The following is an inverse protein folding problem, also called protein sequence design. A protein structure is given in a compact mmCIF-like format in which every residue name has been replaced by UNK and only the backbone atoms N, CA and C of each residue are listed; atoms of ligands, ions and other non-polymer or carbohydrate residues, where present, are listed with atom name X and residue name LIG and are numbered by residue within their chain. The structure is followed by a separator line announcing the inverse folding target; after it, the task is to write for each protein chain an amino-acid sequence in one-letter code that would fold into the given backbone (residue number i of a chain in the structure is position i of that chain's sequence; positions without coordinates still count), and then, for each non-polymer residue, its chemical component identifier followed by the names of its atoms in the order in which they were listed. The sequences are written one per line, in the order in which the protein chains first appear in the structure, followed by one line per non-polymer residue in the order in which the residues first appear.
data_IF_525411433635
#
_entry.id   IF_525411433635
#
_cell.length_a   1.000
_cell.length_b   1.000
_cell.length_c   1.000
_cell.angle_alpha   90.00
_cell.angle_beta   90.00
_cell.angle_gamma   90.00
#
_symmetry.space_group_name_H-M   'P 1'
#
loop_
_entity.id
_entity.type
_entity.pdbx_description
1 polymer ?
#
# COMPACT_ATOMS: atom_id res chain seq x y z
N UNK A 1 0.84 -1.54 11.53
CA UNK A 1 2.06 -0.83 10.69
C UNK A 1 1.20 -0.49 10.02
N UNK A 2 0.58 -0.27 8.87
CA UNK A 2 0.20 0.22 7.89
C UNK A 2 -0.88 1.38 7.98
N UNK A 3 -1.57 1.58 8.84
CA UNK A 3 -1.79 2.80 10.22
C UNK A 3 -0.72 3.92 9.99
N UNK A 4 0.41 3.47 10.81
CA UNK A 4 1.49 4.54 11.06
C UNK A 4 2.05 5.24 9.98
N UNK A 5 2.25 3.95 8.70
CA UNK A 5 2.92 4.60 7.37
C UNK A 5 1.94 5.48 6.81
N UNK A 6 0.27 5.20 6.83
CA UNK A 6 -0.37 5.81 6.70
C UNK A 6 -0.43 7.40 7.27
N UNK A 7 0.00 7.36 8.91
CA UNK A 7 -0.10 8.90 9.42
C UNK A 7 1.12 9.45 9.18
N UNK A 8 2.20 8.98 8.71
CA UNK A 8 3.67 9.00 8.02
C UNK A 8 3.37 10.12 6.98
N UNK A 9 3.03 9.72 6.02
CA UNK A 9 2.19 10.05 4.40
C UNK A 9 1.55 10.98 5.12
N UNK A 10 0.67 11.17 5.83
CA UNK A 10 -0.11 12.13 6.18
C UNK A 10 0.63 13.61 6.51
N UNK A 11 1.79 13.41 6.88
CA UNK A 11 2.60 14.23 7.61
C UNK A 11 2.50 14.71 9.09
N UNK A 12 1.56 13.62 9.78
CA UNK A 12 0.72 13.68 11.62
C UNK A 12 1.99 13.08 11.85
N UNK A 13 2.75 11.67 11.61
CA UNK A 13 3.69 11.68 12.43
C UNK A 13 5.31 12.03 11.37
N UNK A 14 5.88 12.28 12.11
CA UNK A 14 7.73 12.55 10.94
C UNK A 14 8.68 11.94 12.07
N UNK A 15 9.40 12.03 10.96
CA UNK A 15 11.32 11.99 11.62
C UNK A 15 11.49 13.15 12.44
N UNK A 16 12.26 12.92 13.86
CA UNK A 16 12.86 13.90 14.44
C UNK A 16 14.18 14.21 13.76
N UNK A 17 14.12 15.19 13.69
CA UNK A 17 15.48 16.28 13.09
C UNK A 17 16.74 15.83 14.22
N UNK A 18 16.27 16.39 15.13
CA UNK A 18 17.26 16.75 15.89
C UNK A 18 16.81 15.98 17.58
N UNK A 19 16.99 15.22 18.43
CA UNK A 19 16.85 14.39 19.75
C UNK A 19 16.92 13.26 19.94
N UNK A 20 16.42 12.77 21.29
CA UNK A 20 16.32 11.65 21.46
C UNK A 20 15.62 10.88 20.92
N UNK A 21 14.36 10.80 20.58
CA UNK A 21 12.83 10.67 19.93
C UNK A 21 13.45 10.22 18.72
N UNK A 22 12.55 8.93 18.07
CA UNK A 22 12.74 8.37 15.99
C UNK A 22 11.57 8.95 15.88
N UNK A 23 10.66 9.54 16.82
CA UNK A 23 9.71 10.64 15.90
C UNK A 23 8.88 11.59 16.43
N UNK A 24 8.04 12.63 15.36
CA UNK A 24 7.90 13.89 16.22
C UNK A 24 6.34 14.12 15.46
N UNK A 25 5.39 14.69 16.39
CA UNK A 25 4.13 14.92 15.86
C UNK A 25 4.13 15.98 15.18
N UNK A 26 3.86 16.29 13.85
CA UNK A 26 3.34 17.34 13.00
C UNK A 26 5.05 18.09 13.22
N UNK A 27 4.58 19.19 12.21
CA UNK A 27 5.84 20.13 12.71
C UNK A 27 5.70 21.06 13.59
N UNK A 28 6.87 20.74 14.47
CA UNK A 28 7.32 21.67 16.13
C UNK A 28 6.21 21.23 16.81
N UNK A 29 5.28 19.98 17.07
CA UNK A 29 3.90 19.72 17.88
C UNK A 29 2.76 20.35 17.37
N UNK A 30 2.88 20.87 15.61
CA UNK A 30 1.60 21.26 15.22
C UNK A 30 1.21 20.22 13.62
N UNK A 31 0.14 20.19 13.54
CA UNK A 31 -0.66 19.23 12.50
C UNK A 31 -0.49 20.76 11.41
N UNK A 32 0.28 20.90 10.25
CA UNK A 32 0.66 21.49 9.19
C UNK A 32 0.99 21.14 7.87
N UNK A 33 0.23 21.98 6.88
CA UNK A 33 0.47 21.28 5.69
C UNK A 33 -0.49 20.88 4.83
N UNK A 34 -1.18 20.96 3.65
CA UNK A 34 -1.77 20.30 2.65
C UNK A 34 -1.80 19.06 3.17
N UNK A 35 -0.94 18.00 3.12
CA UNK A 35 -1.04 16.41 2.98
C UNK A 35 -1.80 16.28 4.26
N UNK A 36 -1.70 17.22 5.54
CA UNK A 36 -2.83 16.67 6.87
C UNK A 36 -3.82 16.68 6.72
N UNK A 37 -4.18 18.37 5.94
CA UNK A 37 -5.43 18.94 5.99
C UNK A 37 -5.85 17.97 4.87
N UNK A 38 -5.56 17.26 3.72
CA UNK A 38 -6.29 16.23 3.11
C UNK A 38 -6.50 15.11 3.28
N UNK A 39 -5.61 14.44 4.22
CA UNK A 39 -6.04 13.09 5.17
C UNK A 39 -6.97 13.71 5.95
N UNK A 40 -7.71 14.62 6.73
CA UNK A 40 -8.24 14.96 7.99
C UNK A 40 -9.86 14.65 7.00
N UNK A 41 -9.57 15.84 6.10
CA UNK A 41 -10.73 15.84 5.61
C UNK A 41 -11.19 14.80 4.59
N UNK A 42 -10.45 13.97 3.92
CA UNK A 42 -10.69 12.90 3.06
C UNK A 42 -10.93 11.48 4.25
N UNK A 43 -10.46 11.25 5.63
CA UNK A 43 -10.67 10.29 6.50
C UNK A 43 -12.41 10.51 7.22
N UNK A 44 -13.01 11.90 7.32
CA UNK A 44 -13.93 12.34 7.65
C UNK A 44 -14.49 12.05 6.56
N UNK A 45 -14.73 12.32 5.32
CA UNK A 45 -15.60 12.43 4.48
C UNK A 45 -15.79 10.59 3.96
N UNK A 46 -14.68 9.87 4.03
CA UNK A 46 -15.23 7.98 3.90
C UNK A 46 -15.69 7.71 5.39
N UNK A 47 -15.44 8.34 6.90
CA UNK A 47 -15.87 7.62 7.85
C UNK A 47 -17.14 7.94 7.74
N UNK A 48 -17.72 9.31 7.56
CA UNK A 48 -19.33 10.16 6.83
C UNK A 48 -20.25 8.99 6.47
N UNK A 49 -19.40 8.88 4.90
CA UNK A 49 -19.68 7.87 3.66
C UNK A 49 -20.19 6.46 4.10
N UNK A 50 -19.25 5.65 5.01
CA UNK A 50 -18.90 4.57 5.29
C UNK A 50 -20.53 4.65 6.65
N UNK A 51 -20.82 5.21 7.65
CA UNK A 51 -21.50 5.33 8.37
C UNK A 51 -23.20 5.41 7.41
N UNK A 52 -23.16 6.62 7.01
CA UNK A 52 -24.38 6.09 5.85
C UNK A 52 -24.63 5.23 5.08
N UNK A 53 -23.47 4.19 4.96
CA UNK A 53 -23.87 2.92 4.36
C UNK A 53 -23.59 2.83 2.94
N UNK A 54 -23.25 3.93 2.15
CA UNK A 54 -22.90 4.03 0.65
C UNK A 54 -21.93 3.19 0.42
N UNK A 55 -22.57 2.35 -0.50
CA UNK A 55 -21.78 1.44 -1.56
C UNK A 55 -21.02 2.41 -2.13
N UNK A 56 -19.34 1.59 -1.59
CA UNK A 56 -18.62 2.02 -2.19
C UNK A 56 -17.50 3.39 -1.76
N UNK A 57 -18.15 3.17 -0.17
CA UNK A 57 -17.86 4.94 0.56
C UNK A 57 -15.99 5.24 0.24
N UNK A 58 -15.13 4.01 0.62
CA UNK A 58 -14.10 3.81 0.80
C UNK A 58 -13.24 4.44 -0.68
N UNK A 59 -13.94 4.44 -1.85
CA UNK A 59 -13.22 4.32 -3.24
C UNK A 59 -13.79 5.91 -3.45
N UNK A 60 -14.98 6.63 -3.25
CA UNK A 60 -15.17 7.86 -2.83
C UNK A 60 -14.81 8.74 -2.07
N UNK A 61 -14.15 8.33 -1.15
CA UNK A 61 -13.28 9.02 0.05
C UNK A 61 -11.83 8.88 -0.68
N UNK A 62 -11.35 8.37 -1.46
CA UNK A 62 -9.60 8.19 -2.21
C UNK A 62 -9.77 9.37 -3.25
N UNK A 63 -11.15 9.04 -4.01
CA UNK A 63 -10.98 9.73 -5.36
C UNK A 63 -11.52 11.59 -4.85
N UNK A 64 -12.17 11.58 -3.75
CA UNK A 64 -12.26 12.96 -3.16
C UNK A 64 -10.70 13.21 -2.52
N UNK A 65 -10.50 12.79 -1.87
CA UNK A 65 -9.33 13.06 -1.24
C UNK A 65 -7.97 13.60 -2.19
N UNK A 66 -8.00 12.54 -3.92
CA UNK A 66 -6.89 12.91 -4.35
C UNK A 66 -7.54 14.15 -5.58
N UNK A 67 -8.62 14.46 -5.64
CA UNK A 67 -9.55 15.48 -6.38
C UNK A 67 -9.02 16.74 -5.56
N UNK A 68 -8.82 16.44 -4.02
CA UNK A 68 -8.75 17.94 -3.44
C UNK A 68 -7.33 18.02 -3.24
N UNK A 69 -6.03 17.05 -3.32
CA UNK A 69 -5.13 17.43 -3.07
C UNK A 69 -4.50 18.05 -4.59
N UNK A 70 -5.01 17.37 -5.99
CA UNK A 70 -4.32 18.28 -7.26
C UNK A 70 -5.33 19.92 -7.22
N UNK A 71 -6.59 20.06 -6.30
CA UNK A 71 -6.95 21.46 -6.80
C UNK A 71 -6.13 22.22 -6.01
N UNK A 72 -5.33 21.74 -4.41
CA UNK A 72 -5.07 22.53 -3.31
C UNK A 72 -3.47 22.78 -4.46
N UNK A 73 -2.77 21.55 -4.75
CA UNK A 73 -1.59 21.93 -5.17
C UNK A 73 -1.51 22.61 -6.33
N UNK A 74 -2.25 22.32 -7.34
CA UNK A 74 -2.77 23.50 -8.08
C UNK A 74 -2.83 25.54 -7.89
N UNK A 75 -3.49 25.40 -7.19
CA UNK A 75 -4.04 26.86 -6.40
C UNK A 75 -2.95 27.43 -5.34
N UNK A 76 -1.93 26.50 -4.50
CA UNK A 76 -1.37 26.93 -3.56
C UNK A 76 0.29 25.74 -3.13
N UNK A 77 0.56 25.76 -4.54
CA UNK A 77 2.19 24.64 -4.65
C UNK A 77 2.57 24.55 -3.18
N UNK A 78 2.74 23.58 -2.60
CA UNK A 78 3.34 23.20 -1.18
C UNK A 78 4.51 22.41 -1.92
N UNK A 79 4.75 21.51 -2.64
CA UNK A 79 5.94 21.05 -3.41
C UNK A 79 5.87 19.61 -2.75
N UNK A 80 7.54 19.15 -2.74
CA UNK A 80 7.80 18.20 -1.64
C UNK A 80 8.62 18.11 -0.53
N UNK A 81 8.27 17.23 0.34
CA UNK A 81 9.01 17.22 2.16
C UNK A 81 10.17 18.14 1.73
N UNK A 82 11.40 17.56 0.70
CA UNK A 82 12.46 17.81 0.84
C UNK A 82 12.75 19.11 0.69
N UNK A 83 11.83 20.11 -0.20
CA UNK A 83 12.09 21.59 -0.57
C UNK A 83 10.86 22.21 0.79
N UNK A 84 10.20 21.87 1.29
CA UNK A 84 9.40 22.19 2.10
C UNK A 84 8.51 21.33 3.47
N UNK A 85 9.20 21.81 4.33
CA UNK A 85 8.90 21.13 5.64
C UNK A 85 6.82 20.54 5.51
N UNK A 86 6.51 21.49 5.15
CA UNK A 86 5.21 21.33 4.86
C UNK A 86 4.66 20.51 3.79
N UNK A 87 5.36 20.26 2.88
CA UNK A 87 5.01 19.23 1.54
C UNK A 87 4.65 18.03 1.83
N UNK A 88 4.35 17.42 0.03
CA UNK A 88 3.94 16.46 0.57
C UNK A 88 5.67 14.95 0.48
N UNK A 89 5.38 14.57 1.04
CA UNK A 89 6.40 13.34 1.62
C UNK A 89 5.96 12.15 0.58
N UNK A 90 5.50 11.68 0.08
CA UNK A 90 5.65 10.84 -1.42
C UNK A 90 5.32 11.83 -2.80
N UNK A 91 4.37 11.34 -3.92
CA UNK A 91 4.73 12.43 -4.68
C UNK A 91 4.09 13.59 -4.84
N UNK A 92 4.64 14.60 -4.95
CA UNK A 92 3.52 15.69 -5.44
C UNK A 92 2.79 15.44 -6.55
N UNK A 93 0.87 15.32 -5.48
CA UNK A 93 0.12 15.66 -6.69
C UNK A 93 -0.68 16.66 -7.87
N UNK A 94 0.41 16.73 -8.88
CA UNK A 94 0.21 17.56 -10.07
C UNK A 94 -0.28 16.73 -11.50
N UNK A 95 -0.78 17.70 -12.05
CA UNK A 95 -1.77 16.90 -13.63
C UNK A 95 -1.27 17.96 -14.50
N UNK A 96 -0.35 17.15 -14.85
CA UNK A 96 0.75 16.99 -16.09
C UNK A 96 0.24 17.34 -17.90
N UNK A 97 -1.26 16.67 -17.29
CA UNK A 97 -1.58 16.30 -19.06
C UNK A 97 -1.21 15.00 -19.36
N UNK A 98 -0.41 14.60 -19.10
CA UNK A 98 0.34 13.48 -20.07
C UNK A 98 0.09 12.35 -19.23
N UNK A 99 -0.89 11.85 -18.68
CA UNK A 99 -1.64 10.63 -17.90
C UNK A 99 -1.81 9.40 -18.22
N UNK A 100 -1.21 9.84 -19.46
CA UNK A 100 -1.00 7.88 -20.44
C UNK A 100 0.41 7.97 -20.85
N UNK A 101 1.31 7.04 -20.79
CA UNK A 101 2.04 6.76 -20.95
C UNK A 101 1.96 5.11 -21.59
N UNK A 102 3.32 5.14 -22.17
CA UNK A 102 2.95 3.38 -22.99
C UNK A 102 4.44 2.65 -21.72
N UNK A 103 3.65 1.45 -21.23
CA UNK A 103 4.73 1.15 -19.84
C UNK A 103 6.09 0.83 -20.18
N UNK A 104 7.44 1.27 -19.74
CA UNK A 104 8.17 0.28 -19.41
C UNK A 104 8.37 -1.17 -18.65
N UNK A 105 9.26 -1.49 -19.86
CA UNK A 105 9.48 -3.04 -19.48
C UNK A 105 10.68 -3.50 -19.39
N UNK A 106 11.54 -2.37 -19.15
CA UNK A 106 12.92 -2.89 -19.38
C UNK A 106 13.76 -3.37 -18.49
N UNK A 107 12.80 -3.57 -16.77
CA UNK A 107 13.06 -4.18 -16.03
C UNK A 107 12.72 -5.46 -15.87
N UNK A 108 12.01 -5.93 -17.12
CA UNK A 108 11.30 -7.63 -16.87
C UNK A 108 12.44 -8.23 -16.95
N UNK A 109 12.66 -9.08 -15.91
CA UNK A 109 13.66 -10.58 -15.63
C UNK A 109 15.23 -9.93 -16.23
N UNK A 110 15.40 -8.55 -15.67
CA UNK A 110 16.60 -8.15 -15.10
C UNK A 110 16.80 -7.78 -14.03
N UNK A 111 16.34 -9.12 -12.84
CA UNK A 111 16.81 -9.58 -11.27
C UNK A 111 17.85 -9.76 -11.69
N UNK A 112 19.34 -10.06 -10.70
CA UNK A 112 20.61 -11.08 -10.23
C UNK A 112 19.83 -11.25 -9.20
N UNK A 113 19.80 -12.94 -9.64
CA UNK A 113 19.18 -13.63 -8.07
C UNK A 113 20.70 -13.70 -7.07
N UNK A 114 21.83 -14.09 -7.82
CA UNK A 114 22.98 -14.25 -7.26
C UNK A 114 23.92 -12.59 -6.77
N UNK A 115 23.29 -11.33 -7.10
CA UNK A 115 24.22 -9.98 -6.81
C UNK A 115 24.48 -9.59 -5.39
N UNK A 116 23.05 -10.53 -4.80
CA UNK A 116 23.62 -10.41 -3.01
C UNK A 116 24.89 -10.91 -2.72
N UNK A 117 24.93 -12.50 -2.90
CA UNK A 117 26.03 -13.43 -2.53
C UNK A 117 27.54 -12.36 -3.03
N UNK A 118 27.28 -12.31 -4.40
CA UNK A 118 28.46 -11.23 -4.88
C UNK A 118 28.64 -10.30 -3.71
N UNK A 119 27.96 -9.14 -3.43
CA UNK A 119 27.94 -8.18 -2.78
C UNK A 119 28.61 -8.08 -1.51
N UNK A 120 27.20 -8.69 -0.92
CA UNK A 120 27.62 -8.78 0.83
C UNK A 120 28.36 -10.21 1.31
N UNK A 121 28.57 -11.17 0.63
CA UNK A 121 29.22 -12.51 0.77
C UNK A 121 27.80 -13.60 1.10
N UNK A 122 28.08 -14.98 0.98
CA UNK A 122 27.39 -15.53 1.24
C UNK A 122 26.43 -15.95 2.79
N UNK A 123 27.13 -16.12 4.11
CA UNK A 123 26.28 -15.69 5.21
C UNK A 123 25.59 -14.37 5.25
N UNK A 124 26.13 -13.05 5.13
CA UNK A 124 24.55 -11.87 5.37
C UNK A 124 23.67 -11.99 4.34
N UNK A 125 24.02 -12.92 2.70
CA UNK A 125 22.74 -12.75 2.14
C UNK A 125 21.73 -13.92 2.48
N UNK A 126 22.44 -15.32 3.09
CA UNK A 126 21.66 -15.94 3.60
C UNK A 126 20.87 -15.69 4.65
N UNK A 127 20.94 -14.72 5.74
CA UNK A 127 20.50 -14.20 6.73
C UNK A 127 19.30 -12.63 6.52
N UNK A 128 19.99 -12.46 5.46
CA UNK A 128 18.98 -11.38 4.80
C UNK A 128 17.91 -11.37 4.09
N UNK A 129 18.07 -12.56 3.43
CA UNK A 129 16.90 -13.59 2.52
C UNK A 129 15.71 -14.59 3.91
N UNK A 130 16.66 -14.94 4.39
CA UNK A 130 15.86 -15.51 5.53
C UNK A 130 15.52 -14.84 6.83
N UNK A 131 15.47 -13.53 6.75
CA UNK A 131 14.93 -12.29 7.84
C UNK A 131 13.70 -12.04 6.51
N UNK A 132 13.92 -11.97 5.00
CA UNK A 132 12.77 -11.46 4.86
C UNK A 132 11.74 -12.13 4.41
N UNK A 133 11.99 -13.26 4.12
CA UNK A 133 11.22 -14.53 4.00
C UNK A 133 10.56 -14.46 5.22
N UNK A 134 10.96 -14.70 6.29
CA UNK A 134 10.05 -14.81 8.21
C UNK A 134 9.10 -13.65 8.04
N UNK A 135 9.27 -12.58 7.75
CA UNK A 135 8.67 -11.38 7.73
C UNK A 135 7.57 -11.33 7.11
N UNK A 136 8.04 -11.98 5.23
CA UNK A 136 7.31 -12.18 4.37
C UNK A 136 5.83 -13.13 5.24
N UNK A 137 6.25 -14.12 5.64
CA UNK A 137 5.88 -15.60 5.59
C UNK A 137 4.66 -14.86 6.52
N UNK A 138 4.84 -14.10 7.81
CA UNK A 138 3.93 -13.72 9.06
C UNK A 138 3.17 -12.84 8.31
N UNK A 139 3.41 -11.62 7.38
CA UNK A 139 2.20 -10.56 7.21
C UNK A 139 1.63 -11.47 6.17
N UNK A 140 1.93 -11.91 5.35
CA UNK A 140 0.95 -13.27 4.35
C UNK A 140 -0.42 -14.24 5.42
N UNK A 141 0.72 -14.73 6.53
CA UNK A 141 -0.16 -15.46 7.31
C UNK A 141 -1.30 -14.69 8.25
N UNK A 142 -1.09 -13.40 8.76
CA UNK A 142 -1.91 -12.70 9.37
C UNK A 142 -2.68 -11.89 8.43
N UNK A 143 -2.39 -11.30 7.14
CA UNK A 143 -3.17 -11.31 6.38
C UNK A 143 -4.57 -12.09 5.99
N UNK A 144 -4.13 -13.51 5.47
CA UNK A 144 -5.02 -14.36 5.04
C UNK A 144 -6.26 -14.60 6.21
N UNK A 145 -5.67 -14.72 7.68
CA UNK A 145 -6.68 -15.11 8.80
C UNK A 145 -7.47 -13.90 8.85
N UNK A 146 -6.72 -12.67 8.76
CA UNK A 146 -8.10 -11.71 8.79
C UNK A 146 -9.02 -11.30 7.67
N UNK A 147 -8.60 -11.76 6.58
CA UNK A 147 -9.79 -12.24 5.44
C UNK A 147 -10.53 -13.60 5.36
N UNK A 148 -10.04 -14.68 5.97
CA UNK A 148 -10.55 -15.68 6.42
C UNK A 148 -11.68 -15.13 7.25
N UNK A 149 -11.90 -14.28 8.84
CA UNK A 149 -12.66 -14.27 9.38
C UNK A 149 -13.90 -12.80 8.52
N UNK A 150 -13.26 -12.02 8.25
CA UNK A 150 -14.55 -11.36 7.35
C UNK A 150 -15.14 -12.12 5.98
N UNK A 151 -14.50 -13.29 5.45
CA UNK A 151 -15.33 -14.17 4.42
C UNK A 151 -15.81 -15.01 5.33
N UNK A 152 -16.29 -15.30 6.70
CA UNK A 152 -16.36 -16.58 7.17
C UNK A 152 -15.88 -17.41 6.83
N UNK A 153 -14.79 -17.74 6.71
CA UNK A 153 -14.59 -18.90 5.87
C UNK A 153 -13.83 -19.64 6.65
N UNK A 154 -13.54 -19.81 8.70
CA UNK A 154 -13.14 -20.13 9.81
C UNK A 154 -14.15 -21.30 9.98
N UNK A 155 -13.30 -22.70 10.34
CA UNK A 155 -14.39 -23.66 10.67
C UNK A 155 -14.58 -23.43 12.26
N UNK A 156 -15.92 -24.24 13.10
CA UNK A 156 -15.73 -24.28 14.45
C UNK A 156 -14.55 -24.95 15.14
N UNK A 157 -13.05 -25.37 14.41
CA UNK A 157 -11.90 -25.39 15.44
C UNK A 157 -11.18 -24.40 14.90
N UNK A 158 -11.32 -23.33 14.52
CA UNK A 158 -10.22 -21.90 14.46
C UNK A 158 -9.35 -22.54 12.61
N UNK A 159 -9.57 -23.57 11.91
CA UNK A 159 -8.81 -23.77 10.98
C UNK A 159 -9.42 -22.87 9.76
N UNK A 160 -8.64 -22.43 9.04
CA UNK A 160 -8.78 -21.92 7.57
C UNK A 160 -8.93 -23.21 6.43
N UNK A 161 -10.03 -23.24 5.30
CA UNK A 161 -9.99 -23.82 4.36
C UNK A 161 -9.16 -23.97 3.40
N UNK A 162 -8.49 -24.66 2.93
CA UNK A 162 -7.87 -25.26 2.23
C UNK A 162 -6.49 -23.87 2.21
N UNK A 163 -5.75 -23.74 3.41
CA UNK A 163 -4.69 -22.62 3.57
C UNK A 163 -4.11 -23.06 2.78
N UNK A 164 -3.22 -24.42 3.05
CA UNK A 164 -1.98 -25.11 2.31
C UNK A 164 -2.14 -24.43 0.28
N UNK A 165 -2.85 -24.28 -0.17
CA UNK A 165 -3.66 -24.00 -1.53
C UNK A 165 -3.57 -22.55 -1.66
N UNK A 166 -3.76 -21.97 -0.66
CA UNK A 166 -3.68 -19.98 -0.32
C UNK A 166 -2.27 -19.96 -0.10
N UNK A 167 -1.20 -20.71 0.77
CA UNK A 167 -0.15 -20.03 0.73
C UNK A 167 0.83 -20.27 -0.56
N UNK A 168 0.57 -21.71 -1.11
CA UNK A 168 1.20 -22.40 -3.04
C UNK A 168 0.73 -20.87 -3.22
N UNK A 169 -0.54 -20.74 -3.52
CA UNK A 169 -0.83 -19.62 -4.22
C UNK A 169 -0.04 -18.09 -4.26
N UNK A 170 0.29 -17.87 -3.00
CA UNK A 170 1.08 -17.04 -2.53
C UNK A 170 2.36 -17.02 -2.81
N UNK A 171 3.00 -18.14 -2.55
CA UNK A 171 4.57 -18.16 -2.80
C UNK A 171 4.72 -17.96 -4.78
N UNK A 172 3.67 -19.07 -5.48
CA UNK A 172 3.86 -18.78 -6.91
C UNK A 172 3.55 -17.22 -7.35
N UNK A 173 2.75 -16.32 -6.70
CA UNK A 173 2.78 -15.20 -7.03
C UNK A 173 4.02 -14.26 -6.66
N UNK A 174 4.65 -14.64 -5.34
CA UNK A 174 5.99 -13.92 -5.11
C UNK A 174 7.18 -14.29 -5.89
N UNK A 175 7.28 -15.77 -6.33
CA UNK A 175 8.08 -16.04 -7.59
C UNK A 175 8.21 -15.26 -8.47
N UNK A 176 6.51 -15.18 -9.11
CA UNK A 176 6.69 -14.66 -10.41
C UNK A 176 6.88 -12.98 -10.06
N UNK A 177 6.90 -12.33 -8.83
CA UNK A 177 6.81 -10.99 -8.89
C UNK A 177 8.39 -10.37 -8.76
N UNK A 178 9.10 -11.82 -8.05
CA UNK A 178 10.83 -11.37 -8.37
C UNK A 178 11.44 -11.84 -9.62
N UNK A 179 11.01 -12.71 -10.37
CA UNK A 179 11.30 -13.11 -11.76
C UNK A 179 10.95 -12.26 -12.90
N UNK A 180 9.87 -10.76 -12.88
CA UNK A 180 9.60 -9.79 -13.49
C UNK A 180 10.31 -8.61 -13.03
N UNK A 181 11.52 -8.93 -12.10
CA UNK A 181 12.12 -7.54 -11.11
C UNK A 181 10.96 -6.97 -10.90
N UNK A 182 9.98 -7.27 -10.30
CA UNK A 182 9.04 -6.15 -9.64
C UNK A 182 9.02 -6.55 -7.95
N UNK A 183 8.04 -5.78 -6.80
CA UNK A 183 7.93 -6.75 -5.34
C UNK A 183 7.10 -7.37 -5.50
N UNK A 184 7.11 -8.65 -4.88
CA UNK A 184 6.50 -9.99 -4.06
C UNK A 184 5.31 -9.51 -4.38
N UNK A 185 3.87 -10.64 -5.43
CA UNK A 185 2.93 -10.34 -5.46
C UNK A 185 2.06 -11.13 -3.90
N UNK A 186 2.00 -10.75 -3.01
CA UNK A 186 1.42 -11.39 -1.75
C UNK A 186 -0.39 -10.56 -1.59
N UNK A 187 -1.17 -12.17 -1.18
CA UNK A 187 -2.41 -11.16 -0.40
C UNK A 187 -2.45 -10.25 0.38
N UNK A 188 -3.43 -9.34 0.16
CA UNK A 188 -2.97 -7.59 0.56
C UNK A 188 -4.81 -7.26 1.31
N UNK A 189 -4.11 -7.02 2.48
CA UNK A 189 -5.60 -7.22 3.76
C UNK A 189 -6.56 -5.93 2.83
N UNK A 190 -6.48 -4.82 2.37
CA UNK A 190 -7.16 -3.99 1.59
C UNK A 190 -8.07 -4.75 0.85
N UNK A 191 -7.94 -6.39 0.81
CA UNK A 191 -9.02 -7.00 -0.02
C UNK A 191 -10.37 -7.34 0.94
N UNK A 192 -10.07 -7.13 2.37
CA UNK A 192 -10.87 -7.58 3.35
C UNK A 192 -12.04 -6.34 2.86
N UNK A 193 -11.77 -5.04 2.83
CA UNK A 193 -12.99 -4.28 2.07
C UNK A 193 -13.68 -4.97 0.95
N UNK A 194 -13.05 -5.29 -0.13
CA UNK A 194 -13.35 -5.98 -0.94
C UNK A 194 -14.76 -7.50 -0.74
N UNK A 195 -13.94 -8.50 0.00
CA UNK A 195 -15.12 -9.23 0.52
C UNK A 195 -16.02 -8.60 1.87
N UNK A 196 -15.98 -7.52 2.35
CA UNK A 196 -17.31 -6.58 3.43
C UNK A 196 -17.62 -6.25 2.44
N UNK A 197 -17.95 -5.61 1.19
CA UNK A 197 -18.60 -5.19 0.19
C UNK A 197 -19.49 -6.35 -0.29
N UNK A 198 -18.83 -7.21 -0.24
CA UNK A 198 -20.23 -8.48 -0.77
C UNK A 198 -19.32 -9.29 -1.94
N UNK A 199 -17.70 -9.08 -2.03
CA UNK A 199 -17.49 -9.95 -3.12
C UNK A 199 -16.78 -11.64 -2.68
N UNK A 200 -17.39 -12.35 -3.10
CA UNK A 200 -17.44 -13.83 -2.77
C UNK A 200 -16.83 -15.25 -3.54
N UNK A 201 -16.69 -14.57 -5.00
CA UNK A 201 -16.39 -15.43 -6.18
C UNK A 201 -14.73 -14.82 -6.80
N UNK A 202 -14.51 -15.23 -7.56
CA UNK A 202 -13.23 -15.14 -8.19
C UNK A 202 -12.76 -13.87 -9.52
N UNK A 203 -14.15 -13.65 -9.71
CA UNK A 203 -14.82 -12.69 -10.54
C UNK A 203 -14.43 -11.44 -9.97
N UNK A 204 -14.64 -11.38 -8.79
CA UNK A 204 -14.32 -9.86 -8.19
C UNK A 204 -12.18 -9.67 -8.34
N UNK A 205 -11.52 -10.58 -8.19
CA UNK A 205 -10.44 -10.67 -8.84
C UNK A 205 -9.95 -10.41 -9.99
N UNK A 206 -10.35 -11.23 -11.05
CA UNK A 206 -10.47 -10.66 -12.24
C UNK A 206 -10.43 -9.74 -12.32
N UNK A 207 -11.84 -8.86 -12.12
CA UNK A 207 -11.83 -7.45 -12.06
C UNK A 207 -10.83 -6.47 -12.00
N UNK A 208 -10.21 -7.08 -10.58
CA UNK A 208 -9.13 -6.47 -9.89
C UNK A 208 -8.32 -6.63 -10.98
N UNK A 209 -7.74 -7.42 -11.16
CA UNK A 209 -6.82 -7.87 -12.47
C UNK A 209 -6.66 -6.87 -13.59
N UNK A 210 -7.91 -6.71 -14.24
CA UNK A 210 -8.23 -6.06 -15.20
C UNK A 210 -7.67 -4.02 -15.00
N UNK A 211 -8.36 -3.84 -14.14
CA UNK A 211 -8.25 -2.76 -13.44
C UNK A 211 -6.56 -1.92 -13.20
N UNK A 212 -5.87 -3.09 -12.77
CA UNK A 212 -4.69 -3.16 -12.84
C UNK A 212 -3.72 -3.29 -14.08
N UNK A 213 -3.79 -3.53 -14.92
CA UNK A 213 -3.48 -3.98 -16.63
C UNK A 213 -3.83 -2.26 -16.96
N UNK A 214 -5.12 -1.87 -16.71
CA UNK A 214 -5.50 -0.43 -17.10
C UNK A 214 -4.49 0.45 -17.03
N UNK A 215 -4.30 0.36 -15.50
CA UNK A 215 -3.39 1.23 -15.30
C UNK A 215 -1.61 1.08 -14.73
N UNK A 216 -1.40 0.09 -15.68
CA UNK A 216 -0.21 0.15 -16.26
C UNK A 216 0.13 1.31 -17.23
N UNK A 217 -1.18 1.95 -17.82
CA UNK A 217 -0.83 2.95 -18.81
C UNK A 217 -1.18 3.81 -18.10
N UNK A 218 -1.53 4.73 -16.86
CA UNK A 218 -1.20 5.54 -16.18
C UNK A 218 -0.31 6.59 -15.45
#
# INVERSE_FOLDING_TARGET
FIAFVGLVNAGIIRRAETGSTPVVFGVHGHLLGWPTLVFIVGLFLTIILYVRQVRGAILYGMLASTALSLILEAVAPSGSVQANPLGWSLNVPTWDGSGFGLPDFSLLFSADLFGAFSSLGAMASILLVFTILISAFFDVMGSIMGMAVEAGSIDENGKIEDIDRLLLVDALGAVAGGGTSTSTNQVFVESATGIGAGARTGLANVVTGVLFLGAIFL
#
